data_IF_735224234053
#
_entry.id   IF_735224234053
#
_cell.length_a   1.000
_cell.length_b   1.000
_cell.length_c   1.000
_cell.angle_alpha   90.00
_cell.angle_beta   90.00
_cell.angle_gamma   90.00
#
_symmetry.space_group_name_H-M   'P 1'
#
loop_
_entity.id
_entity.type
_entity.pdbx_description
1 polymer ?
#
# COMPACT_ATOMS: atom_id res chain seq x y z
N UNK A 1 -11.68 20.59 7.40
CA UNK A 1 -12.83 19.36 6.50
C UNK A 1 -12.80 19.47 5.59
N UNK A 2 -12.75 19.99 4.50
CA UNK A 2 -13.13 19.99 2.61
C UNK A 2 -12.30 19.14 1.47
N UNK A 3 -11.12 19.76 1.93
CA UNK A 3 -9.56 19.28 1.00
C UNK A 3 -8.33 18.74 1.43
N UNK A 4 -8.16 18.01 2.57
CA UNK A 4 -6.98 17.09 2.76
C UNK A 4 -6.72 16.09 2.40
N UNK A 5 -7.95 15.06 2.82
CA UNK A 5 -7.86 13.88 2.05
C UNK A 5 -7.62 13.80 0.72
N UNK A 6 -8.87 14.49 -0.22
CA UNK A 6 -8.65 14.82 -1.01
C UNK A 6 -7.48 15.55 -1.53
N UNK A 7 -6.75 16.54 -1.20
CA UNK A 7 -5.21 17.03 -1.61
C UNK A 7 -4.30 15.69 -1.20
N UNK A 8 -4.03 15.08 0.26
CA UNK A 8 -3.37 14.21 -0.16
C UNK A 8 -3.42 12.89 -1.38
N UNK A 9 -4.02 12.58 -2.01
CA UNK A 9 -4.95 12.11 -3.09
C UNK A 9 -5.15 12.75 -4.37
N UNK A 10 -5.22 13.73 -4.61
CA UNK A 10 -5.17 14.74 -5.61
C UNK A 10 -4.12 15.44 -6.05
N UNK A 11 -2.58 15.39 -5.11
CA UNK A 11 -1.46 15.77 -5.21
C UNK A 11 -0.98 14.32 -5.90
N UNK A 12 -1.72 13.42 -6.72
CA UNK A 12 -1.32 12.68 -7.67
C UNK A 12 -1.96 13.26 -8.85
N UNK A 13 -2.70 14.18 -9.16
CA UNK A 13 -2.50 15.08 -10.20
C UNK A 13 -2.14 16.46 -9.89
N UNK A 14 -1.30 17.47 -10.58
CA UNK A 14 -1.00 18.37 -10.36
C UNK A 14 -2.07 19.54 -11.56
N UNK A 15 -3.25 20.44 -10.83
CA UNK A 15 -3.17 21.93 -10.99
C UNK A 15 -4.78 22.19 -10.12
N UNK A 16 -4.94 22.76 -9.32
CA UNK A 16 -5.13 24.47 -9.33
C UNK A 16 -6.40 24.33 -8.10
N UNK A 17 -6.08 25.90 -7.45
CA UNK A 17 -6.87 26.07 -6.25
C UNK A 17 -7.76 27.38 -6.40
N UNK A 18 -8.60 27.85 -5.70
CA UNK A 18 -9.08 27.93 -4.44
C UNK A 18 -10.55 28.33 -3.79
N UNK A 19 -11.14 27.90 -2.85
CA UNK A 19 -12.01 29.08 -2.31
C UNK A 19 -12.54 28.76 -1.20
N UNK A 20 -12.96 29.13 0.30
CA UNK A 20 -13.20 29.25 1.25
C UNK A 20 -14.98 29.56 1.23
N UNK A 21 -15.64 29.70 2.50
CA UNK A 21 -15.50 29.86 3.87
C UNK A 21 -16.73 29.55 4.81
N UNK A 22 -16.51 29.73 5.75
CA UNK A 22 -17.00 29.19 7.53
C UNK A 22 -18.13 28.75 7.71
N UNK A 23 -18.57 28.42 8.77
CA UNK A 23 -19.71 28.26 9.54
C UNK A 23 -20.43 29.15 10.17
N UNK A 24 -21.92 28.15 10.83
CA UNK A 24 -22.20 28.77 12.06
C UNK A 24 -23.81 27.68 12.92
N UNK A 25 -22.77 27.32 13.56
CA UNK A 25 -23.95 26.62 14.68
C UNK A 25 -24.66 27.19 15.80
N UNK A 26 -25.61 26.76 16.14
CA UNK A 26 -26.39 26.92 17.58
C UNK A 26 -27.47 25.79 18.04
N UNK A 27 -27.35 25.12 19.11
CA UNK A 27 -28.23 24.23 20.15
C UNK A 27 -28.34 23.14 19.85
N UNK A 28 -27.95 22.17 21.29
CA UNK A 28 -28.23 20.89 21.75
C UNK A 28 -29.21 21.18 22.83
N UNK A 29 -30.29 20.05 22.90
CA UNK A 29 -29.79 19.24 24.22
C UNK A 29 -29.62 17.87 24.05
N UNK A 30 -28.76 17.54 25.01
CA UNK A 30 -28.86 16.13 25.87
C UNK A 30 -29.76 15.07 26.17
N UNK A 31 -29.43 13.87 26.19
CA UNK A 31 -28.52 13.03 26.44
C UNK A 31 -28.96 11.51 26.13
N UNK A 32 -28.33 10.41 25.80
CA UNK A 32 -28.67 9.03 26.15
C UNK A 32 -27.14 7.92 25.63
N UNK A 33 -26.52 7.38 27.11
CA UNK A 33 -25.38 7.35 26.45
C UNK A 33 -25.65 5.63 26.21
N UNK A 34 -25.12 5.20 24.75
CA UNK A 34 -25.44 3.44 25.00
C UNK A 34 -23.74 2.91 25.26
N UNK A 35 -23.38 2.34 26.43
CA UNK A 35 -22.83 1.22 26.62
C UNK A 35 -21.49 1.20 25.92
N UNK A 36 -20.23 1.72 26.34
CA UNK A 36 -18.85 1.48 26.27
C UNK A 36 -18.75 0.06 26.38
N UNK A 37 -18.88 0.02 25.29
CA UNK A 37 -17.88 -1.82 24.86
C UNK A 37 -16.58 -1.26 24.04
N UNK A 38 -15.52 -1.07 24.81
CA UNK A 38 -14.19 -0.97 24.83
C UNK A 38 -14.63 0.11 23.50
N UNK A 39 -14.54 1.18 23.49
CA UNK A 39 -14.58 2.95 22.66
C UNK A 39 -13.05 2.92 22.79
N UNK A 40 -12.09 2.66 21.73
CA UNK A 40 -10.58 3.15 21.72
C UNK A 40 -11.04 4.99 22.12
N UNK A 41 -10.24 5.27 23.40
CA UNK A 41 -10.37 6.01 24.15
C UNK A 41 -10.07 7.68 23.21
N UNK A 42 -9.90 7.49 21.76
CA UNK A 42 -9.84 8.39 20.61
C UNK A 42 -10.90 8.72 20.43
N UNK A 43 -11.37 10.11 19.92
CA UNK A 43 -12.40 10.83 20.07
C UNK A 43 -12.10 10.64 18.03
N UNK A 44 -13.33 11.39 17.41
CA UNK A 44 -12.95 12.02 16.28
C UNK A 44 -12.29 12.39 15.49
N UNK A 45 -11.53 13.60 16.32
CA UNK A 45 -9.99 14.41 15.87
C UNK A 45 -9.01 13.61 15.49
N UNK A 46 -8.95 12.64 16.47
CA UNK A 46 -7.90 11.51 16.88
C UNK A 46 -7.97 10.41 15.34
N UNK A 47 -8.74 9.82 15.32
CA UNK A 47 -9.15 9.12 14.15
C UNK A 47 -9.23 9.73 12.63
N UNK A 48 -9.49 10.68 12.84
CA UNK A 48 -9.50 11.79 11.74
C UNK A 48 -7.62 11.97 11.44
N UNK A 49 -7.03 12.14 12.18
CA UNK A 49 -5.61 12.62 12.54
C UNK A 49 -4.85 11.31 11.84
N UNK A 50 -5.37 10.06 12.55
CA UNK A 50 -4.64 8.79 12.08
C UNK A 50 -4.84 8.68 10.86
N UNK A 51 -5.64 8.67 9.95
CA UNK A 51 -6.37 8.59 8.73
C UNK A 51 -5.63 8.89 7.90
N UNK A 52 -4.98 10.76 7.92
CA UNK A 52 -4.75 11.48 7.05
C UNK A 52 -2.71 10.91 7.11
N UNK A 53 -2.32 10.76 8.43
CA UNK A 53 -1.27 10.58 9.03
C UNK A 53 -0.60 8.83 8.07
N UNK A 54 -1.27 7.98 8.60
CA UNK A 54 -1.13 6.61 8.02
C UNK A 54 -1.73 6.49 6.67
N UNK A 55 -2.86 7.42 5.76
CA UNK A 55 -2.69 7.34 4.40
C UNK A 55 -1.37 7.70 3.59
N UNK A 56 -0.66 8.82 3.93
CA UNK A 56 0.57 9.72 3.35
C UNK A 56 1.71 8.36 3.70
N UNK A 57 1.56 8.36 5.20
CA UNK A 57 2.61 6.77 5.36
C UNK A 57 2.66 5.54 4.28
N UNK A 58 1.85 5.13 4.24
CA UNK A 58 1.13 4.08 3.38
C UNK A 58 1.75 4.11 2.19
N UNK A 59 1.43 5.51 1.20
CA UNK A 59 1.34 5.51 0.14
C UNK A 59 3.42 6.13 -0.05
N UNK A 60 3.83 6.58 1.07
CA UNK A 60 5.49 6.35 1.27
C UNK A 60 5.63 5.37 0.66
N UNK A 61 5.46 4.28 1.68
CA UNK A 61 6.04 3.09 2.06
C UNK A 61 5.87 2.11 0.55
N UNK A 62 4.50 2.32 0.03
CA UNK A 62 4.56 1.90 -1.53
C UNK A 62 5.12 2.43 -2.45
N UNK A 63 5.79 3.81 -2.59
CA UNK A 63 6.06 4.22 -3.45
C UNK A 63 8.29 3.76 -3.52
N UNK A 64 8.61 3.48 -2.06
CA UNK A 64 9.81 2.88 -1.90
C UNK A 64 9.75 1.70 -2.01
N UNK A 65 8.80 1.01 -2.10
CA UNK A 65 8.40 -0.59 -2.68
C UNK A 65 8.90 -0.41 -4.75
N UNK A 66 8.31 0.54 -4.76
CA UNK A 66 8.05 0.67 -6.34
C UNK A 66 9.39 0.96 -7.12
N UNK A 67 10.10 2.23 -6.48
CA UNK A 67 11.59 2.16 -6.87
C UNK A 67 12.49 1.31 -6.39
N UNK A 68 12.03 0.73 -5.51
CA UNK A 68 13.40 -0.38 -5.41
C UNK A 68 12.71 -1.69 -6.63
N UNK A 69 11.39 -1.84 -7.14
CA UNK A 69 11.20 -3.04 -8.13
C UNK A 69 11.62 -2.46 -9.55
N UNK A 70 11.40 -1.39 -9.54
CA UNK A 70 12.28 -0.71 -10.99
C UNK A 70 13.72 -0.74 -10.58
N UNK A 71 14.53 -1.04 -10.12
CA UNK A 71 15.73 -0.46 -10.12
C UNK A 71 16.28 -2.48 -9.87
N UNK A 72 15.70 -2.83 -9.00
CA UNK A 72 16.08 -4.86 -9.58
C UNK A 72 15.86 -5.36 -10.61
N UNK A 73 14.72 -4.65 -11.35
CA UNK A 73 14.27 -5.30 -12.94
C UNK A 73 15.46 -4.74 -13.82
N UNK A 74 16.03 -3.16 -13.45
CA UNK A 74 17.17 -3.05 -14.43
C UNK A 74 18.48 -3.93 -14.15
N UNK A 75 18.76 -4.33 -12.78
CA UNK A 75 19.81 -4.55 -12.30
C UNK A 75 19.51 -6.50 -13.02
N UNK A 76 18.39 -7.05 -13.11
CA UNK A 76 18.27 -8.42 -13.74
C UNK A 76 18.56 -8.05 -15.11
N UNK A 77 17.31 -7.18 -15.89
CA UNK A 77 17.57 -7.19 -17.06
C UNK A 77 19.29 -6.75 -17.85
N UNK A 78 20.20 -5.76 -17.28
CA UNK A 78 21.18 -5.83 -17.83
C UNK A 78 22.76 -6.76 -16.97
N UNK A 79 22.02 -7.69 -16.05
CA UNK A 79 22.93 -9.20 -16.16
C UNK A 79 22.70 -10.51 -16.98
N UNK A 80 21.02 -9.86 -17.46
CA UNK A 80 20.75 -11.09 -18.87
C UNK A 80 21.21 -10.64 -20.12
N UNK A 81 21.22 -9.46 -20.07
CA UNK A 81 22.66 -8.74 -21.58
C UNK A 81 23.84 -9.22 -21.86
N UNK A 82 24.53 -9.15 -20.50
CA UNK A 82 25.52 -9.97 -20.19
C UNK A 82 25.88 -11.32 -20.08
N UNK A 83 25.11 -11.82 -19.63
CA UNK A 83 25.03 -12.96 -19.80
C UNK A 83 24.74 -13.80 -21.45
N UNK A 84 23.93 -12.82 -22.57
CA UNK A 84 23.57 -13.32 -23.63
C UNK A 84 25.23 -13.10 -24.62
N UNK A 85 25.55 -11.98 -24.07
CA UNK A 85 27.23 -11.14 -24.64
C UNK A 85 28.13 -12.41 -24.70
N UNK A 86 28.34 -13.13 -23.27
CA UNK A 86 29.33 -14.01 -22.63
C UNK A 86 29.11 -15.43 -23.71
N UNK A 87 27.53 -15.41 -23.91
CA UNK A 87 27.38 -17.02 -24.75
C UNK A 87 27.70 -16.84 -26.13
N UNK A 88 27.52 -15.58 -26.53
CA UNK A 88 27.88 -15.09 -28.12
C UNK A 88 29.16 -15.25 -28.39
N UNK A 89 29.57 -14.64 -27.54
CA UNK A 89 31.36 -14.73 -27.73
C UNK A 89 32.01 -15.88 -27.62
N UNK A 90 31.54 -16.75 -26.58
CA UNK A 90 31.86 -18.40 -26.12
C UNK A 90 33.69 -17.93 -25.52
N UNK A 91 34.06 -17.13 -24.77
CA UNK A 91 35.37 -16.88 -24.43
C UNK A 91 35.40 -18.10 -23.73
N UNK A 92 37.29 -18.23 -23.62
CA UNK A 92 37.95 -19.17 -23.28
C UNK A 92 37.36 -19.95 -21.64
N UNK A 93 37.12 -18.41 -20.98
CA UNK A 93 36.51 -18.49 -19.26
C UNK A 93 35.18 -17.91 -19.19
N UNK A 94 34.24 -18.76 -20.05
CA UNK A 94 32.78 -18.76 -20.24
C UNK A 94 32.08 -18.70 -18.88
N UNK A 95 32.45 -20.42 -18.60
CA UNK A 95 32.18 -20.16 -17.11
C UNK A 95 31.99 -19.70 -16.11
N UNK A 96 33.53 -18.74 -16.18
CA UNK A 96 34.09 -17.97 -14.80
C UNK A 96 33.57 -17.05 -14.98
N UNK A 97 33.16 -15.96 -16.22
CA UNK A 97 32.66 -14.96 -16.82
C UNK A 97 30.90 -14.97 -16.43
N UNK A 98 30.36 -16.30 -16.88
CA UNK A 98 28.99 -16.48 -16.43
C UNK A 98 28.82 -16.61 -14.85
N UNK A 99 29.19 -17.26 -14.29
CA UNK A 99 29.40 -16.96 -12.90
C UNK A 99 29.08 -15.54 -12.38
N UNK A 100 30.80 -15.04 -12.56
CA UNK A 100 30.52 -13.84 -11.56
C UNK A 100 29.50 -12.95 -11.91
N UNK A 101 28.94 -12.64 -13.20
CA UNK A 101 27.56 -11.79 -13.41
C UNK A 101 26.51 -12.39 -12.65
N UNK A 102 25.90 -14.03 -12.22
CA UNK A 102 25.06 -14.17 -11.99
C UNK A 102 25.06 -14.22 -10.45
N UNK A 103 26.64 -14.36 -9.74
CA UNK A 103 26.47 -13.67 -8.48
C UNK A 103 26.22 -12.14 -8.39
N UNK A 104 26.59 -11.16 -9.12
CA UNK A 104 26.40 -9.82 -8.88
C UNK A 104 25.00 -10.00 -9.13
N UNK A 105 24.15 -10.31 -9.75
CA UNK A 105 22.97 -10.44 -9.96
C UNK A 105 22.04 -10.69 -8.41
N UNK A 106 22.43 -12.08 -7.62
CA UNK A 106 22.29 -12.43 -6.37
C UNK A 106 22.48 -11.44 -5.77
N UNK A 107 23.62 -10.62 -5.80
CA UNK A 107 24.00 -9.50 -4.56
C UNK A 107 23.12 -8.25 -4.76
N UNK A 108 22.42 -8.02 -5.62
CA UNK A 108 21.17 -6.63 -6.29
C UNK A 108 20.14 -7.73 -5.61
N UNK A 109 19.86 -8.77 -6.16
CA UNK A 109 18.70 -9.42 -5.60
C UNK A 109 18.41 -9.10 -4.06
N UNK A 110 19.07 -9.40 -3.32
CA UNK A 110 19.52 -9.54 -1.61
C UNK A 110 19.44 -8.18 -1.07
N UNK A 111 20.35 -7.35 -2.08
CA UNK A 111 19.83 -5.52 -1.90
C UNK A 111 18.66 -5.28 -1.86
N UNK A 112 17.92 -5.64 -2.93
CA UNK A 112 16.39 -5.08 -3.36
C UNK A 112 15.51 -6.12 -1.76
N UNK A 113 15.82 -7.71 -1.58
CA UNK A 113 14.40 -7.93 -0.59
C UNK A 113 15.30 -6.82 0.90
N UNK A 114 16.03 -6.55 1.39
CA UNK A 114 16.82 -6.06 2.27
C UNK A 114 16.10 -4.30 1.69
N UNK A 115 16.09 -3.83 0.90
CA UNK A 115 15.37 -2.19 1.09
C UNK A 115 13.93 -2.37 0.86
N UNK A 116 13.33 -3.29 0.18
CA UNK A 116 11.94 -3.56 0.87
C UNK A 116 11.23 -3.87 1.84
N UNK A 117 12.09 -4.64 3.05
CA UNK A 117 11.93 -5.37 3.99
C UNK A 117 11.01 -4.21 4.70
N UNK A 118 11.43 -3.19 5.20
CA UNK A 118 10.68 -1.80 5.99
C UNK A 118 9.97 -1.18 6.02
N UNK A 119 9.83 -1.47 4.27
CA UNK A 119 8.58 -0.08 3.59
C UNK A 119 7.67 -1.06 3.31
N UNK A 120 7.49 -2.78 3.26
CA UNK A 120 6.54 -3.80 3.34
C UNK A 120 5.65 -4.05 4.93
N UNK A 121 6.40 -4.06 5.69
CA UNK A 121 6.47 -3.25 7.37
C UNK A 121 5.62 -2.31 7.48
N UNK A 122 5.95 -1.03 6.96
CA UNK A 122 5.26 -0.09 7.07
C UNK A 122 3.65 0.08 6.66
N UNK A 123 4.35 -0.13 5.28
CA UNK A 123 2.76 -0.26 4.66
C UNK A 123 1.44 -1.10 5.42
N UNK A 124 2.21 -2.51 5.84
CA UNK A 124 1.14 -3.42 7.00
C UNK A 124 0.63 -2.45 8.22
N UNK A 125 1.17 -1.96 8.84
CA UNK A 125 1.17 -0.95 10.06
C UNK A 125 0.09 0.24 9.64
N UNK A 126 0.22 0.85 8.34
CA UNK A 126 -0.16 2.01 8.37
C UNK A 126 -2.04 1.73 7.67
N UNK A 127 -1.63 0.43 7.08
CA UNK A 127 -2.73 0.18 6.58
C UNK A 127 -4.26 -0.43 7.82
N UNK A 128 -3.73 -0.93 8.79
CA UNK A 128 -3.99 -1.94 9.68
C UNK A 128 -4.79 -0.06 10.59
N UNK A 129 -3.74 0.56 10.84
CA UNK A 129 -4.33 1.54 11.26
C UNK A 129 -5.39 2.66 10.86
N UNK A 130 -5.35 2.53 9.15
CA UNK A 130 -6.21 3.48 8.83
C UNK A 130 -7.56 2.76 8.58
N UNK A 131 -7.94 1.44 8.80
CA UNK A 131 -8.99 0.10 8.77
C UNK A 131 -9.25 0.48 10.28
N UNK A 132 -8.63 0.33 11.45
CA UNK A 132 -8.96 0.98 12.53
C UNK A 132 -9.60 2.45 12.85
N UNK A 133 -8.72 2.81 12.42
CA UNK A 133 -9.37 4.47 12.37
C UNK A 133 -10.71 4.66 11.64
N UNK A 134 -11.04 4.07 11.10
CA UNK A 134 -12.12 3.85 9.80
C UNK A 134 -13.39 3.29 10.85
N UNK A 135 -12.95 2.24 11.59
CA UNK A 135 -13.87 1.50 12.36
C UNK A 135 -14.52 2.34 13.86
N UNK A 136 -13.48 3.07 14.12
CA UNK A 136 -13.31 4.23 15.27
C UNK A 136 -14.11 5.19 14.89
N UNK A 137 -14.25 5.43 13.66
CA UNK A 137 -15.19 6.52 12.99
C UNK A 137 -16.78 6.54 13.09
N UNK A 138 -16.72 5.19 12.32
CA UNK A 138 -18.21 4.72 12.16
C UNK A 138 -18.80 4.72 13.85
N UNK A 139 -18.11 4.48 14.96
CA UNK A 139 -18.77 4.47 16.30
C UNK A 139 -19.08 5.55 16.98
N UNK A 140 -17.73 6.64 16.65
CA UNK A 140 -17.91 7.91 17.20
C UNK A 140 -18.86 9.04 16.41
N UNK A 141 -19.02 8.64 15.10
CA UNK A 141 -19.80 9.79 14.61
C UNK A 141 -21.05 10.41 14.56
N UNK A 142 -21.54 9.95 15.52
CA UNK A 142 -22.96 9.83 15.69
C UNK A 142 -23.91 10.97 14.66
N UNK A 143 -24.27 10.95 13.47
CA UNK A 143 -24.35 12.07 12.64
C UNK A 143 -23.66 13.38 12.67
N UNK A 144 -22.48 13.49 13.29
CA UNK A 144 -21.80 14.64 13.13
C UNK A 144 -21.02 14.96 11.92
N UNK A 145 -20.52 13.59 11.02
CA UNK A 145 -19.90 13.73 9.97
C UNK A 145 -21.08 13.79 8.86
N UNK A 146 -21.20 14.16 7.92
CA UNK A 146 -21.57 14.47 7.07
C UNK A 146 -22.11 13.51 5.71
N UNK A 147 -22.74 13.26 5.27
CA UNK A 147 -23.41 12.01 4.49
C UNK A 147 -22.17 12.24 3.22
N UNK A 148 -21.94 13.29 2.46
CA UNK A 148 -20.88 13.91 1.60
C UNK A 148 -19.62 13.37 2.28
N UNK A 149 -19.11 13.60 3.39
CA UNK A 149 -17.74 12.72 3.80
C UNK A 149 -17.54 11.34 3.89
N UNK A 150 -18.45 10.93 4.12
CA UNK A 150 -18.78 9.21 4.00
C UNK A 150 -18.35 8.80 2.82
N UNK A 151 -18.88 9.39 1.57
CA UNK A 151 -19.12 9.22 0.37
C UNK A 151 -17.67 9.65 -0.16
N UNK A 152 -17.59 10.37 -0.04
CA UNK A 152 -15.69 11.09 0.07
C UNK A 152 -14.93 9.99 0.26
N UNK A 153 -15.02 9.46 1.45
CA UNK A 153 -14.32 8.07 2.09
C UNK A 153 -14.09 7.15 1.76
N UNK A 154 -15.32 6.89 1.06
CA UNK A 154 -16.01 5.55 0.51
C UNK A 154 -15.16 5.53 -1.51
N UNK A 155 -15.23 6.99 -2.21
CA UNK A 155 -14.50 6.65 -2.89
C UNK A 155 -13.00 6.98 -2.78
N UNK A 156 -12.31 7.32 -1.46
CA UNK A 156 -10.54 7.12 -1.42
C UNK A 156 -10.89 5.57 -1.48
N UNK A 157 -11.43 5.16 -0.58
CA UNK A 157 -11.35 3.47 -0.19
C UNK A 157 -11.22 2.96 -1.76
N UNK A 158 -12.42 2.99 -2.26
CA UNK A 158 -12.03 2.79 -3.59
C UNK A 158 -11.05 3.24 -4.61
N UNK A 159 -10.67 4.49 -4.86
CA UNK A 159 -9.43 4.49 -5.12
C UNK A 159 -8.00 4.07 -4.92
N UNK A 160 -7.91 3.72 -3.57
CA UNK A 160 -6.72 2.96 -2.76
C UNK A 160 -7.13 1.29 -3.76
N UNK A 161 -7.87 0.88 -3.44
CA UNK A 161 -8.31 -0.27 -4.20
C UNK A 161 -8.10 -0.69 -5.40
N UNK A 162 -8.09 0.32 -6.03
CA UNK A 162 -8.05 0.22 -7.50
C UNK A 162 -6.40 0.52 -7.81
N UNK A 163 -6.05 1.19 -7.51
CA UNK A 163 -4.14 1.65 -7.59
C UNK A 163 -3.54 -0.07 -6.78
N UNK A 164 -3.74 -0.43 -6.10
CA UNK A 164 -3.48 -1.72 -5.42
C UNK A 164 -3.50 -2.85 -6.34
N UNK A 165 -4.64 -3.12 -6.94
CA UNK A 165 -5.43 -3.90 -7.58
C UNK A 165 -4.44 -3.76 -9.03
N UNK A 166 -4.12 -2.34 -9.91
CA UNK A 166 -3.23 -2.44 -10.90
C UNK A 166 -2.03 -2.93 -10.71
N UNK A 167 -0.78 -2.38 -9.67
CA UNK A 167 0.04 -2.97 -8.99
C UNK A 167 0.55 -4.41 -8.89
N UNK A 168 -0.61 -5.42 -8.12
CA UNK A 168 -0.97 -6.33 -8.12
C UNK A 168 -0.38 -7.68 -9.25
N UNK A 169 -1.05 -7.13 -9.99
CA UNK A 169 -0.56 -8.03 -11.20
C UNK A 169 0.89 -7.80 -11.32
N UNK A 170 1.27 -7.16 -11.66
CA UNK A 170 2.56 -6.66 -12.05
C UNK A 170 3.64 -6.96 -10.78
N UNK A 171 3.18 -7.52 -9.51
CA UNK A 171 4.08 -7.91 -8.42
C UNK A 171 3.96 -9.24 -8.66
N UNK A 172 2.70 -10.09 -9.28
CA UNK A 172 2.46 -11.32 -9.06
C UNK A 172 3.63 -11.85 -10.50
N UNK A 173 3.84 -11.27 -11.55
CA UNK A 173 4.49 -11.48 -12.53
C UNK A 173 6.03 -11.59 -12.15
N UNK A 174 6.84 -10.74 -11.53
CA UNK A 174 7.50 -10.29 -11.35
C UNK A 174 8.17 -11.63 -10.01
N UNK A 175 7.04 -11.74 -9.33
CA UNK A 175 7.43 -13.07 -8.53
C UNK A 175 7.27 -14.29 -9.28
N UNK A 176 5.97 -14.78 -9.92
CA UNK A 176 6.86 -15.88 -10.67
C UNK A 176 7.96 -15.67 -11.69
N UNK A 177 8.11 -14.60 -12.13
CA UNK A 177 9.70 -14.39 -12.83
C UNK A 177 11.02 -14.77 -11.86
N UNK A 178 10.60 -13.99 -11.12
CA UNK A 178 11.92 -14.45 -9.94
C UNK A 178 11.78 -15.84 -9.63
N UNK A 179 10.79 -16.28 -9.24
CA UNK A 179 10.73 -17.71 -8.98
C UNK A 179 11.33 -18.96 -9.89
N UNK A 180 11.26 -18.75 -11.25
CA UNK A 180 11.38 -19.15 -12.16
C UNK A 180 13.19 -19.05 -12.52
N UNK A 181 13.62 -18.50 -12.04
CA UNK A 181 15.21 -18.27 -12.43
C UNK A 181 15.52 -19.90 -12.51
N UNK A 182 16.76 -20.09 -13.02
CA UNK A 182 17.61 -21.21 -13.13
C UNK A 182 18.19 -21.37 -11.68
N UNK A 183 18.48 -22.73 -10.95
CA UNK A 183 19.42 -22.88 -10.17
C UNK A 183 20.76 -23.14 -10.27
N UNK A 184 21.18 -21.82 -10.89
CA UNK A 184 22.84 -21.79 -11.90
C UNK A 184 24.08 -21.82 -10.29
N UNK A 185 23.48 -21.24 -9.46
CA UNK A 185 24.84 -20.90 -8.34
C UNK A 185 24.01 -20.64 -6.84
N UNK A 186 24.58 -21.55 -5.78
CA UNK A 186 24.41 -21.44 -4.82
C UNK A 186 23.88 -19.98 -3.93
N UNK A 187 24.64 -18.72 -4.54
CA UNK A 187 24.00 -17.25 -4.30
C UNK A 187 22.43 -17.03 -5.18
N UNK A 188 22.47 -17.30 -6.45
CA UNK A 188 21.19 -17.28 -6.88
C UNK A 188 20.27 -17.75 -6.12
N UNK A 189 20.43 -19.44 -5.86
CA UNK A 189 19.12 -19.87 -5.03
C UNK A 189 18.78 -19.23 -3.51
N UNK A 190 19.95 -18.84 -2.87
CA UNK A 190 19.68 -18.15 -1.63
C UNK A 190 18.99 -16.90 -1.98
N UNK A 191 19.83 -16.18 -3.23
CA UNK A 191 18.87 -14.75 -3.29
C UNK A 191 17.42 -14.96 -3.69
N UNK A 192 17.16 -16.00 -4.72
CA UNK A 192 15.63 -15.84 -4.77
C UNK A 192 14.75 -16.34 -4.04
N UNK A 193 15.15 -17.54 -2.99
CA UNK A 193 14.26 -17.63 -1.36
C UNK A 193 14.35 -16.26 -1.18
N UNK A 194 14.91 -15.62 -0.95
CA UNK A 194 14.69 -14.47 -0.27
C UNK A 194 13.75 -13.01 -0.64
N UNK A 195 14.34 -12.79 -1.72
CA UNK A 195 13.12 -12.00 -3.01
C UNK A 195 11.83 -13.01 -2.60
N UNK A 196 11.56 -13.90 -2.97
CA UNK A 196 10.15 -14.55 -2.90
C UNK A 196 9.56 -14.60 -1.77
N UNK A 197 10.77 -14.64 -0.86
CA UNK A 197 9.55 -14.56 0.75
C UNK A 197 9.07 -13.33 1.04
N UNK A 198 9.65 -11.93 0.47
CA UNK A 198 9.58 -10.54 0.92
C UNK A 198 8.20 -10.24 0.09
N UNK A 199 8.36 -10.86 -1.62
CA UNK A 199 7.09 -10.15 -2.45
C UNK A 199 6.12 -11.06 -1.74
N UNK A 200 6.31 -12.26 -1.46
CA UNK A 200 5.00 -13.36 -0.68
C UNK A 200 4.26 -12.29 -0.06
N UNK A 201 5.22 -12.15 1.08
CA UNK A 201 4.46 -11.10 2.27
C UNK A 201 3.96 -10.05 2.14
N UNK A 202 4.59 -9.55 1.26
CA UNK A 202 3.85 -8.11 0.15
C UNK A 202 2.65 -8.39 -0.84
N UNK A 203 2.27 -9.31 -1.29
CA UNK A 203 1.01 -10.15 -1.99
C UNK A 203 0.10 -10.45 -1.14
N UNK A 204 0.64 -11.51 -0.20
CA UNK A 204 -0.39 -11.62 0.79
C UNK A 204 -0.78 -10.32 2.17
N UNK A 205 -0.11 -9.50 2.35
CA UNK A 205 -0.79 -8.22 2.60
C UNK A 205 -1.56 -7.34 2.23
N UNK A 206 -1.33 -7.40 0.66
CA UNK A 206 -2.39 -6.44 -0.20
C UNK A 206 -3.49 -7.42 -0.68
N UNK A 207 -3.38 -8.56 -0.09
CA UNK A 207 -4.96 -9.04 -0.34
C UNK A 207 -5.97 -8.97 0.86
N UNK A 208 -4.96 -9.04 2.31
CA UNK A 208 -5.75 -8.74 3.20
C UNK A 208 -6.38 -7.60 3.51
N UNK A 209 -5.09 -6.39 2.89
CA UNK A 209 -5.67 -5.10 2.77
C UNK A 209 -7.04 -4.88 1.78
N UNK A 210 -7.04 -5.66 0.58
CA UNK A 210 -8.37 -5.55 -0.38
C UNK A 210 -9.45 -6.20 1.15
N UNK A 211 -9.58 -7.43 1.83
CA UNK A 211 -10.34 -7.92 2.15
C UNK A 211 -11.28 -6.43 3.10
N UNK A 212 -10.11 -6.19 3.60
CA UNK A 212 -10.15 -4.84 5.21
C UNK A 212 -11.25 -3.48 4.51
N UNK A 213 -10.61 -3.62 2.97
CA UNK A 213 -11.17 -1.92 2.41
C UNK A 213 -12.45 -2.57 1.73
N UNK A 214 -12.88 -3.41 1.69
CA UNK A 214 -14.31 -4.04 0.90
C UNK A 214 -14.76 -3.98 2.15
N UNK A 215 -14.66 -4.37 3.16
CA UNK A 215 -15.42 -4.63 4.35
C UNK A 215 -16.04 -3.44 5.21
N UNK A 216 -14.50 -2.31 5.05
CA UNK A 216 -15.38 -1.04 5.51
C UNK A 216 -15.80 -0.30 4.35
N UNK A 217 -15.68 -0.61 2.80
CA UNK A 217 -17.09 0.08 1.96
C UNK A 217 -18.11 -0.36 2.31
N UNK A 218 -18.62 -1.44 2.89
CA UNK A 218 -20.05 -2.17 3.51
C UNK A 218 -20.02 -1.63 4.41
N UNK A 219 -19.61 -1.75 5.49
CA UNK A 219 -20.14 -0.78 6.84
C UNK A 219 -20.25 0.58 6.40
N UNK A 220 -19.85 1.53 5.53
CA UNK A 220 -19.99 2.56 5.06
C UNK A 220 -21.58 2.48 4.63
N UNK A 221 -21.67 1.94 3.34
CA UNK A 221 -22.97 2.09 2.75
C UNK A 221 -24.15 1.37 3.36
N UNK A 222 -23.72 0.61 4.74
CA UNK A 222 -24.70 0.24 5.71
C UNK A 222 -25.14 1.47 6.55
N UNK A 223 -24.14 2.36 7.15
CA UNK A 223 -24.12 3.70 7.42
C UNK A 223 -25.00 4.66 6.42
N UNK A 224 -24.90 4.79 5.50
CA UNK A 224 -25.30 5.89 4.67
C UNK A 224 -26.79 5.46 4.09
N UNK A 225 -26.82 4.18 3.95
CA UNK A 225 -28.84 3.73 3.84
C UNK A 225 -29.44 4.00 4.98
N UNK A 226 -29.10 3.59 6.46
CA UNK A 226 -29.12 3.64 8.03
C UNK A 226 -29.64 5.55 7.50
N UNK A 227 -28.97 6.20 6.94
CA UNK A 227 -29.51 7.69 7.08
C UNK A 227 -30.53 8.32 6.72
N UNK A 228 -30.83 7.41 5.06
CA UNK A 228 -31.90 7.84 4.51
C UNK A 228 -33.25 7.27 4.70
N UNK A 229 -33.03 5.98 5.99
CA UNK A 229 -34.07 5.66 6.19
C UNK A 229 -35.29 6.36 7.83
N UNK A 230 -33.85 7.46 7.80
CA UNK A 230 -34.32 8.19 9.24
C UNK A 230 -35.17 9.63 9.02
#
# INVERSE_FOLDING_TARGET
>A
MRAHLYKVIENWNVNSKPLTTQVNLSNLPVIIEPIEDEVSELGLLEFQDILNTKSAEAVKSLNEITVSTIWIGEQISESAQKLNMINEQKPVNQIQLARAVINTSAKAMNQYAMKIEQPIQNWIISFEEIVGAFKGLLQVSDNIIPEESWQENKEALRLLLSNVDSSYGQLVEFYKSVKGLPKMTQYIILAKKNVCSKLKELLDSIDRCKISANEMIDLINKKLFDSDNL
#
